data_IF_338489917617
#
_entry.id   IF_338489917617
#
_cell.length_a   1.000
_cell.length_b   1.000
_cell.length_c   1.000
_cell.angle_alpha   90.00
_cell.angle_beta   90.00
_cell.angle_gamma   90.00
#
_symmetry.space_group_name_H-M   'P 1'
#
loop_
_entity.id
_entity.type
_entity.pdbx_description
1 polymer ?
#
# COMPACT_ATOMS: atom_id res chain seq x y z
N UNK A 1 -13.08 10.69 -5.28
CA UNK A 1 -13.51 10.58 -4.27
C UNK A 1 -12.21 9.81 -3.06
N UNK A 2 -12.09 10.45 -2.03
CA UNK A 2 -11.12 10.24 -1.49
C UNK A 2 -12.12 9.35 -0.20
N UNK A 3 -11.64 7.84 -0.19
CA UNK A 3 -12.10 6.92 0.78
C UNK A 3 -11.14 6.42 2.17
N UNK A 4 -11.36 6.87 3.35
CA UNK A 4 -10.67 6.29 4.30
C UNK A 4 -11.35 5.40 5.32
N UNK A 5 -10.31 4.06 4.92
CA UNK A 5 -11.24 2.96 5.92
C UNK A 5 -10.40 2.33 7.39
N UNK A 6 -11.20 2.65 7.97
CA UNK A 6 -10.29 2.43 9.68
C UNK A 6 -10.71 0.81 10.42
N UNK A 7 -11.26 0.41 9.24
CA UNK A 7 -12.14 -1.16 10.27
C UNK A 7 -12.56 -1.87 8.82
N UNK A 8 -12.02 -3.26 9.38
CA UNK A 8 -12.47 -4.17 8.25
C UNK A 8 -13.70 -3.99 7.78
N UNK A 9 -14.87 -3.79 8.57
CA UNK A 9 -16.29 -4.13 8.01
C UNK A 9 -16.86 -2.53 7.25
N UNK A 10 -15.86 -2.22 7.24
CA UNK A 10 -15.67 -0.44 6.30
C UNK A 10 -15.56 -0.96 4.85
N UNK A 11 -14.78 -2.05 4.99
CA UNK A 11 -13.94 -2.63 3.46
C UNK A 11 -14.93 -3.04 2.68
N UNK A 12 -15.37 -2.95 1.88
CA UNK A 12 -15.31 -3.91 -0.08
C UNK A 12 -14.31 -4.67 -0.48
N UNK A 13 -14.12 -5.67 0.09
CA UNK A 13 -13.21 -6.42 -0.21
C UNK A 13 -13.33 -7.09 -1.58
N UNK A 14 -13.82 -7.08 -1.79
CA UNK A 14 -14.57 -7.16 -3.81
C UNK A 14 -14.00 -6.77 -4.34
N UNK A 15 -14.07 -5.03 -4.56
CA UNK A 15 -13.52 -3.91 -4.64
C UNK A 15 -12.17 -3.81 -4.90
N UNK A 16 -11.75 -4.44 -3.59
CA UNK A 16 -10.64 -4.22 -3.17
C UNK A 16 -9.79 -5.04 -3.77
N UNK A 17 -10.27 -6.17 -4.12
CA UNK A 17 -9.17 -7.70 -4.79
C UNK A 17 -9.00 -7.29 -6.27
N UNK A 18 -9.75 -6.71 -6.26
CA UNK A 18 -9.64 -6.11 -8.09
C UNK A 18 -8.55 -5.36 -8.33
N UNK A 19 -8.52 -4.31 -7.10
CA UNK A 19 -6.92 -3.17 -7.27
C UNK A 19 -5.80 -4.47 -7.72
N UNK A 20 -5.47 -5.25 -6.49
CA UNK A 20 -4.29 -6.06 -6.08
C UNK A 20 -4.26 -7.42 -7.21
N UNK A 21 -5.57 -7.19 -8.20
CA UNK A 21 -5.45 -8.96 -8.59
C UNK A 21 -4.16 -9.19 -9.77
N UNK A 22 -3.33 -8.18 -9.54
CA UNK A 22 -1.86 -8.71 -10.24
C UNK A 22 -0.95 -8.93 -9.59
N UNK A 23 -0.93 -8.28 -8.05
CA UNK A 23 0.42 -9.18 -7.24
C UNK A 23 -0.28 -10.12 -6.14
N UNK A 24 -1.74 -10.36 -6.49
CA UNK A 24 -2.07 -11.34 -6.04
C UNK A 24 -1.94 -12.61 -6.43
N UNK A 25 -2.03 -12.66 -7.97
CA UNK A 25 -2.06 -13.37 -8.81
C UNK A 25 -0.15 -13.86 -9.13
N UNK A 26 0.57 -13.11 -9.27
CA UNK A 26 1.88 -12.69 -8.86
C UNK A 26 2.50 -14.13 -7.78
N UNK A 27 1.95 -13.93 -6.10
CA UNK A 27 2.11 -14.02 -5.12
C UNK A 27 1.44 -15.96 -5.25
N UNK A 28 0.72 -16.18 -6.00
CA UNK A 28 0.23 -17.45 -6.40
C UNK A 28 1.06 -18.44 -6.38
N UNK A 29 2.20 -18.70 -6.93
CA UNK A 29 3.67 -19.16 -7.15
C UNK A 29 4.21 -18.72 -5.40
N UNK A 30 4.47 -17.81 -5.21
CA UNK A 30 4.97 -17.79 -3.65
C UNK A 30 4.57 -18.58 -2.32
N UNK A 31 3.16 -18.31 -2.69
CA UNK A 31 1.84 -18.84 -1.23
C UNK A 31 1.96 -20.45 -1.57
N UNK A 32 1.79 -20.50 -3.30
CA UNK A 32 0.80 -21.83 -3.28
C UNK A 32 1.82 -22.43 -4.86
N UNK A 33 3.24 -23.10 -4.55
CA UNK A 33 3.91 -23.55 -5.51
C UNK A 33 3.44 -24.59 -6.41
N UNK A 34 3.18 -25.47 -5.89
CA UNK A 34 2.56 -26.76 -5.71
C UNK A 34 1.17 -26.91 -6.19
N UNK A 35 0.23 -25.56 -6.21
CA UNK A 35 -0.84 -25.59 -6.70
C UNK A 35 -1.02 -25.44 -8.42
N UNK A 36 -0.84 -26.18 -9.42
CA UNK A 36 -1.28 -26.88 -10.33
C UNK A 36 -2.36 -25.60 -11.50
N UNK A 37 -3.65 -25.57 -10.67
CA UNK A 37 -4.98 -24.47 -10.82
C UNK A 37 -4.58 -23.47 -10.33
N UNK A 38 -4.05 -21.95 -11.33
CA UNK A 38 -4.08 -20.69 -10.59
C UNK A 38 -5.19 -20.36 -10.22
N UNK A 39 -6.33 -20.97 -10.94
CA UNK A 39 -7.71 -20.27 -10.56
C UNK A 39 -8.02 -20.36 -8.68
N UNK A 40 -7.58 -21.50 -8.27
CA UNK A 40 -7.98 -22.18 -7.14
C UNK A 40 -6.58 -21.27 -6.33
N UNK A 41 -5.27 -21.37 -7.01
CA UNK A 41 -3.96 -20.50 -6.04
C UNK A 41 -4.86 -19.29 -5.56
N UNK A 42 -5.05 -18.76 -7.00
CA UNK A 42 -5.85 -17.31 -6.26
C UNK A 42 -6.61 -17.06 -5.72
N UNK A 43 -7.77 -17.76 -5.56
CA UNK A 43 -8.47 -17.78 -4.61
C UNK A 43 -8.04 -18.19 -2.95
N UNK A 44 -7.08 -18.86 -2.83
CA UNK A 44 -6.62 -19.24 -1.79
C UNK A 44 -5.67 -17.97 -1.18
N UNK A 45 -4.94 -17.36 -2.34
CA UNK A 45 -4.05 -16.12 -1.68
C UNK A 45 -5.74 -14.48 -1.35
N UNK A 46 -5.97 -14.37 -2.29
CA UNK A 46 -7.59 -13.71 -1.75
C UNK A 46 -8.12 -13.67 -0.47
N UNK A 47 -8.24 -15.75 -0.07
CA UNK A 47 -8.85 -15.68 0.54
C UNK A 47 -7.74 -15.46 2.74
N UNK A 48 -6.21 -16.04 1.91
CA UNK A 48 -5.32 -15.32 3.12
C UNK A 48 -5.56 -13.95 2.93
N UNK A 49 -5.11 -13.23 2.17
CA UNK A 49 -5.17 -11.32 2.54
C UNK A 49 -6.28 -10.56 2.44
N UNK A 50 -7.57 -11.51 2.78
CA UNK A 50 -8.71 -11.06 3.31
C UNK A 50 -8.60 -11.56 4.70
N UNK A 51 -8.14 -12.57 5.31
CA UNK A 51 -8.00 -13.12 6.45
C UNK A 51 -7.04 -12.04 7.19
N UNK A 52 -5.70 -11.34 6.04
CA UNK A 52 -5.20 -10.43 6.80
C UNK A 52 -5.33 -9.29 6.89
N UNK A 53 -6.26 -8.89 6.53
CA UNK A 53 -6.86 -7.59 6.20
C UNK A 53 -7.45 -7.48 7.52
N UNK A 54 -8.36 -8.53 8.04
CA UNK A 54 -9.52 -8.46 9.28
C UNK A 54 -8.46 -8.99 10.01
N UNK A 55 -7.28 -9.70 10.69
CA UNK A 55 -7.25 -10.40 11.85
C UNK A 55 -5.80 -10.01 12.05
N UNK A 56 -4.83 -9.53 11.28
CA UNK A 56 -3.70 -8.72 11.35
C UNK A 56 -3.94 -7.36 10.64
N UNK A 57 -3.97 -6.68 9.90
CA UNK A 57 -3.69 -4.90 9.32
C UNK A 57 -4.74 -4.06 9.79
N UNK A 58 -5.75 -4.28 10.21
CA UNK A 58 -7.05 -3.59 10.89
C UNK A 58 -7.06 -3.59 12.10
N UNK A 59 -6.14 -4.68 13.09
CA UNK A 59 -5.97 -4.98 14.62
C UNK A 59 -4.29 -3.64 15.02
N UNK A 60 -3.77 -3.21 14.15
CA UNK A 60 -2.45 -2.28 13.87
C UNK A 60 -2.99 -0.90 14.60
N UNK A 61 -2.24 -0.33 14.99
CA UNK A 61 -2.02 0.91 15.90
C UNK A 61 -2.62 1.95 14.66
N UNK A 62 -3.58 2.95 14.15
CA UNK A 62 -3.51 3.88 13.55
C UNK A 62 -3.54 3.16 11.87
N UNK A 63 -4.81 1.94 11.83
CA UNK A 63 -4.41 1.55 10.58
C UNK A 63 -5.68 1.86 9.35
N UNK A 64 -4.99 2.15 8.70
CA UNK A 64 -5.89 2.84 7.58
C UNK A 64 -6.07 2.73 6.06
N UNK A 65 -7.09 1.65 5.33
CA UNK A 65 -7.41 1.17 4.03
C UNK A 65 -7.35 2.91 3.27
N UNK A 66 -6.26 3.12 2.41
CA UNK A 66 -6.80 4.49 0.97
C UNK A 66 -7.54 4.14 0.08
N UNK A 67 -8.17 4.82 -0.32
CA UNK A 67 -8.87 4.30 -1.49
C UNK A 67 -9.33 5.38 -2.20
N UNK A 68 -8.47 5.39 -3.86
CA UNK A 68 -9.34 6.35 -4.96
C UNK A 68 -10.29 5.91 -5.31
N UNK A 69 -11.38 6.50 -5.32
CA UNK A 69 -12.73 6.36 -5.97
C UNK A 69 -13.19 7.03 -6.88
N UNK A 70 -13.76 6.79 -8.18
CA UNK A 70 -13.71 7.36 -9.70
C UNK A 70 -14.84 6.94 -10.13
N UNK A 71 -15.80 7.64 -10.33
CA UNK A 71 -16.88 7.00 -10.83
C UNK A 71 -18.02 5.87 -10.44
N UNK A 72 -17.97 5.52 -8.94
CA UNK A 72 -17.70 4.82 -7.98
C UNK A 72 -17.39 3.13 -7.71
N UNK A 73 -15.95 3.09 -8.97
CA UNK A 73 -14.79 2.55 -9.10
C UNK A 73 -14.08 2.64 -8.41
N UNK A 74 -13.62 1.75 -7.57
CA UNK A 74 -12.10 1.81 -6.73
C UNK A 74 -11.10 1.50 -8.06
N UNK A 75 -10.32 2.63 -8.10
CA UNK A 75 -9.35 2.73 -8.97
C UNK A 75 -7.41 3.01 -8.54
N UNK A 76 -7.28 2.90 -7.43
CA UNK A 76 -6.10 2.89 -6.49
C UNK A 76 -6.23 2.63 -5.19
N UNK A 77 -5.63 2.06 -4.16
CA UNK A 77 -5.53 1.80 -2.97
C UNK A 77 -4.01 1.84 -2.19
N UNK A 78 -3.90 2.21 -0.95
CA UNK A 78 -2.66 1.63 -0.14
C UNK A 78 -3.64 1.79 1.05
N UNK A 79 -2.40 1.44 1.91
CA UNK A 79 -2.61 0.96 3.16
C UNK A 79 -1.40 1.90 4.00
N UNK A 80 -1.81 2.20 5.18
CA UNK A 80 -0.69 2.86 6.34
C UNK A 80 -1.42 2.32 7.82
N UNK A 81 -0.55 1.94 8.66
CA UNK A 81 -0.38 1.85 9.84
C UNK A 81 0.97 2.80 10.97
N UNK A 82 0.59 2.85 12.06
CA UNK A 82 1.65 3.42 12.91
C UNK A 82 2.30 2.19 13.83
N UNK A 83 3.57 2.67 13.44
CA UNK A 83 4.58 1.70 14.24
C UNK A 83 5.51 2.35 15.17
N UNK A 84 6.26 2.05 15.80
CA UNK A 84 6.67 2.11 16.44
C UNK A 84 7.59 3.56 16.90
N UNK A 85 7.96 4.29 18.01
CA UNK A 85 8.48 5.59 17.26
C UNK A 85 7.82 6.88 17.02
N UNK A 86 6.45 6.49 16.81
CA UNK A 86 5.23 7.47 16.50
C UNK A 86 5.41 7.43 14.68
N UNK A 87 6.27 6.76 13.97
CA UNK A 87 6.59 6.73 12.38
C UNK A 87 5.15 6.38 11.79
N UNK A 88 4.41 6.26 10.81
CA UNK A 88 3.78 5.82 9.79
C UNK A 88 4.38 5.01 8.72
N UNK A 89 3.89 3.75 8.47
CA UNK A 89 4.03 3.15 7.29
C UNK A 89 3.16 3.00 5.95
N UNK A 90 4.02 3.20 4.93
CA UNK A 90 2.91 3.02 4.16
C UNK A 90 3.16 1.58 3.48
N UNK A 91 2.47 1.05 2.79
CA UNK A 91 2.39 -0.41 2.53
C UNK A 91 1.37 -0.10 0.90
N UNK A 92 2.01 -0.99 0.34
CA UNK A 92 1.06 -1.58 -1.09
C UNK A 92 0.20 -0.79 -1.71
N UNK A 93 0.69 0.40 -2.04
CA UNK A 93 0.33 1.38 -3.00
C UNK A 93 -0.02 0.68 -4.33
N UNK A 94 -1.28 0.42 -4.88
CA UNK A 94 -1.36 -0.27 -5.98
C UNK A 94 -2.22 0.45 -6.84
N UNK A 95 -2.20 0.30 -8.19
CA UNK A 95 -3.42 0.93 -9.28
C UNK A 95 -3.12 -0.36 -10.24
N UNK A 96 -4.06 -0.68 -10.73
CA UNK A 96 -4.84 -2.26 -11.73
C UNK A 96 -4.04 -1.83 -12.70
N UNK A 97 -3.17 -2.75 -13.75
CA UNK A 97 -2.45 -2.36 -14.82
C UNK A 97 -3.13 -1.65 -15.81
N UNK A 98 -4.14 -2.17 -16.09
CA UNK A 98 -5.66 -1.22 -17.19
C UNK A 98 -5.82 0.22 -16.64
N UNK A 99 -5.65 0.62 -15.50
CA UNK A 99 -5.53 1.78 -15.18
C UNK A 99 -4.66 2.77 -14.35
N UNK A 100 -3.28 2.13 -14.60
CA UNK A 100 -1.76 2.88 -15.08
C UNK A 100 -1.95 4.11 -15.94
N UNK A 101 -0.56 4.85 -15.79
CA UNK A 101 -0.40 5.96 -16.08
C UNK A 101 -1.39 7.13 -16.68
N UNK A 102 -2.36 6.92 -15.66
CA UNK A 102 -3.77 8.51 -15.66
C UNK A 102 -3.65 9.28 -14.45
N UNK A 103 -2.26 8.66 -13.52
CA UNK A 103 -2.34 9.80 -12.60
C UNK A 103 -2.76 9.17 -11.12
N UNK A 104 -3.39 8.19 -11.39
CA UNK A 104 -4.75 7.29 -10.19
C UNK A 104 -3.55 7.64 -8.67
N UNK A 105 -2.13 6.93 -9.19
CA UNK A 105 -1.72 7.11 -7.61
C UNK A 105 -0.95 8.08 -6.96
N UNK A 106 -0.43 9.14 -7.71
CA UNK A 106 -0.24 10.53 -7.54
C UNK A 106 -1.14 10.80 -6.79
N UNK A 107 -2.14 10.68 -7.73
CA UNK A 107 -3.78 11.94 -6.92
C UNK A 107 -3.54 11.07 -5.22
N UNK A 108 -4.19 9.90 -5.35
CA UNK A 108 -4.12 9.03 -3.94
C UNK A 108 -3.31 9.50 -3.09
N UNK A 109 -2.27 9.43 -2.90
CA UNK A 109 -0.77 9.79 -2.29
C UNK A 109 -1.31 10.55 -2.12
N UNK A 110 -0.83 11.94 -2.95
CA UNK A 110 -1.22 13.35 -2.44
C UNK A 110 -2.06 13.44 -1.69
N UNK A 111 -3.54 13.13 -1.73
CA UNK A 111 -4.54 13.20 -1.13
C UNK A 111 -4.89 13.02 0.24
N UNK A 112 -3.77 11.78 0.09
CA UNK A 112 -3.73 11.18 1.54
C UNK A 112 -2.44 12.07 2.34
N UNK A 113 -1.24 12.47 2.00
CA UNK A 113 -0.60 13.33 2.56
C UNK A 113 -1.26 14.48 2.86
N UNK A 114 -2.52 14.72 2.11
CA UNK A 114 -3.32 16.47 2.58
C UNK A 114 -4.11 16.10 3.56
N UNK A 115 -4.73 14.92 3.47
CA UNK A 115 -5.41 14.70 4.62
C UNK A 115 -4.76 14.43 5.91
N UNK A 116 -3.29 13.74 6.24
CA UNK A 116 -2.65 13.33 7.39
C UNK A 116 -2.04 14.67 7.61
N UNK A 117 -1.98 15.87 6.92
CA UNK A 117 -1.48 16.85 7.48
C UNK A 117 -2.56 17.95 7.90
N UNK A 118 -3.59 17.51 8.29
CA UNK A 118 -4.46 18.17 8.86
C UNK A 118 -4.74 17.67 10.21
N UNK A 119 -4.10 16.19 10.52
CA UNK A 119 -4.03 15.97 11.79
C UNK A 119 -3.13 15.98 12.84
N UNK A 120 -1.98 17.11 11.73
CA UNK A 120 -0.89 17.26 12.42
C UNK A 120 0.50 17.19 11.51
N UNK A 121 1.81 17.21 12.55
CA UNK A 121 3.31 17.03 12.26
C UNK A 121 3.06 15.28 11.96
N UNK A 122 3.67 14.47 11.02
CA UNK A 122 4.38 13.63 10.89
C UNK A 122 5.08 12.97 9.99
N UNK A 123 5.92 11.71 10.38
CA UNK A 123 6.72 10.81 9.55
C UNK A 123 6.45 9.74 9.13
N UNK A 124 6.22 9.87 7.47
CA UNK A 124 5.99 8.71 6.88
C UNK A 124 6.84 7.52 6.01
N UNK A 125 6.89 6.79 6.19
CA UNK A 125 8.22 5.48 5.62
C UNK A 125 7.59 4.77 4.75
N UNK A 126 8.46 4.29 3.60
CA UNK A 126 7.89 3.09 2.34
C UNK A 126 8.82 2.76 2.29
N UNK A 127 9.01 1.56 1.82
CA UNK A 127 10.04 0.94 0.96
C UNK A 127 10.17 0.34 -0.24
N UNK A 128 10.54 1.01 -1.40
CA UNK A 128 10.33 0.76 -2.78
C UNK A 128 11.04 -0.10 -3.69
N UNK A 129 10.93 -0.97 -4.26
CA UNK A 129 11.92 -1.59 -5.10
C UNK A 129 12.78 -0.84 -6.14
N UNK A 130 13.96 -0.78 -5.93
CA UNK A 130 14.66 0.01 -6.83
C UNK A 130 14.17 -0.63 -8.11
N UNK A 131 13.93 -1.32 -8.89
CA UNK A 131 13.31 -1.44 -10.09
C UNK A 131 12.53 -1.73 -10.17
N UNK A 132 11.34 -0.84 -9.43
CA UNK A 132 10.00 -0.31 -9.57
C UNK A 132 10.05 1.35 -9.91
N UNK A 133 10.23 2.05 -10.94
CA UNK A 133 10.90 3.18 -11.59
C UNK A 133 9.09 3.83 -11.89
N UNK A 134 8.31 3.18 -12.07
CA UNK A 134 7.09 3.97 -11.63
C UNK A 134 6.30 4.46 -10.34
N UNK A 135 6.91 3.43 -9.10
CA UNK A 135 6.59 3.81 -7.94
C UNK A 135 7.59 4.81 -7.04
N UNK A 136 8.82 5.09 -7.64
CA UNK A 136 9.66 5.56 -7.20
C UNK A 136 9.20 7.21 -7.65
N UNK A 137 9.08 7.03 -9.09
CA UNK A 137 8.58 8.61 -9.36
C UNK A 137 7.21 8.89 -9.03
N UNK A 138 6.40 8.21 -8.68
CA UNK A 138 5.08 8.52 -7.84
C UNK A 138 5.38 9.08 -6.52
N UNK A 139 6.33 8.75 -5.35
CA UNK A 139 6.94 9.10 -4.38
C UNK A 139 7.57 10.16 -4.56
N UNK A 140 8.51 10.28 -5.35
CA UNK A 140 9.23 11.95 -5.42
C UNK A 140 8.47 12.89 -6.05
N UNK A 141 7.41 12.80 -7.13
CA UNK A 141 6.34 14.18 -7.25
C UNK A 141 5.44 14.24 -6.09
N UNK A 142 5.07 13.09 -5.00
CA UNK A 142 4.55 13.19 -3.90
C UNK A 142 4.89 14.23 -2.91
N UNK A 143 6.82 14.18 -3.10
CA UNK A 143 7.55 14.77 -1.77
C UNK A 143 8.49 13.72 -0.91
N UNK A 144 8.14 13.14 -1.71
CA UNK A 144 9.35 11.51 -0.33
C UNK A 144 10.40 11.77 -1.31
N UNK A 145 11.24 11.37 0.08
CA UNK A 145 12.68 11.16 -0.77
C UNK A 145 13.45 10.05 -0.38
N UNK A 146 14.15 9.35 -1.34
CA UNK A 146 15.47 8.60 -0.66
C UNK A 146 16.17 8.97 0.87
N UNK A 147 15.96 7.67 1.75
CA UNK A 147 16.80 8.43 2.71
C UNK A 147 18.47 7.22 3.19
N UNK A 148 17.66 6.08 2.69
CA UNK A 148 18.32 4.56 2.57
C UNK A 148 18.79 3.89 1.27
N UNK A 149 19.76 3.28 1.14
CA UNK A 149 19.82 2.15 0.13
C UNK A 149 19.42 1.00 0.57
N UNK A 150 18.86 0.74 1.29
CA UNK A 150 18.25 -0.35 1.87
C UNK A 150 17.08 -0.26 2.28
N UNK A 151 16.35 -1.06 1.79
CA UNK A 151 14.74 -0.56 2.62
C UNK A 151 14.32 -1.80 4.19
N UNK A 152 13.57 -1.04 4.82
CA UNK A 152 13.44 -1.35 5.88
C UNK A 152 11.76 -1.70 6.46
N UNK A 153 11.55 -2.80 6.34
CA UNK A 153 9.88 -3.48 6.40
C UNK A 153 10.01 -3.12 7.64
N UNK A 154 9.26 -2.39 8.12
CA UNK A 154 8.62 -1.98 9.50
C UNK A 154 7.75 -3.19 10.10
N UNK A 155 7.10 -4.07 9.13
CA UNK A 155 5.79 -5.08 10.06
C UNK A 155 6.24 -6.15 10.15
N UNK A 156 7.79 -6.79 9.67
CA UNK A 156 8.41 -7.55 9.59
C UNK A 156 10.31 -7.79 10.27
N UNK A 157 9.98 -6.29 10.58
CA UNK A 157 11.38 -5.55 10.89
C UNK A 157 12.86 -6.63 10.14
N UNK A 158 12.27 -6.51 8.95
CA UNK A 158 13.60 -7.05 7.94
C UNK A 158 14.06 -5.71 7.31
N UNK A 159 15.34 -5.83 6.80
CA UNK A 159 16.29 -5.31 5.84
C UNK A 159 16.52 -5.91 5.01
N UNK A 160 16.43 -5.58 3.70
CA UNK A 160 16.52 -5.70 2.53
C UNK A 160 17.38 -4.60 1.49
N UNK A 161 18.54 -5.32 0.34
CA UNK A 161 19.26 -4.26 -0.51
C UNK A 161 18.05 -4.62 -1.58
N UNK A 162 17.19 -4.91 -1.71
CA UNK A 162 16.43 -4.64 -3.41
C UNK A 162 15.60 -3.41 -3.51
N UNK A 163 15.03 -2.26 -2.09
CA UNK A 163 14.23 -1.95 -1.74
C UNK A 163 15.57 -0.38 -1.74
N UNK A 164 14.56 0.49 -1.94
CA UNK A 164 15.25 2.14 -1.51
C UNK A 164 14.11 2.27 -0.06
N UNK A 165 14.87 2.60 1.19
CA UNK A 165 14.25 3.22 1.96
C UNK A 165 13.72 4.85 1.72
N UNK A 166 12.33 4.71 1.94
CA UNK A 166 11.48 6.32 1.52
C UNK A 166 10.93 6.90 2.66
N UNK A 167 10.88 8.42 2.79
CA UNK A 167 10.15 9.08 3.59
C UNK A 167 9.76 10.34 3.13
N UNK A 168 8.74 11.01 3.74
CA UNK A 168 8.17 11.78 3.82
C UNK A 168 8.12 12.36 4.98
N UNK A 169 8.23 13.80 5.25
CA UNK A 169 7.77 14.43 7.01
C UNK A 169 7.19 15.92 6.52
N UNK A 170 6.29 15.60 7.69
CA UNK A 170 5.72 17.17 7.74
C UNK A 170 5.38 17.56 9.21
N UNK A 171 5.67 19.30 9.01
CA UNK A 171 6.39 20.25 8.23
C UNK A 171 7.95 19.27 7.71
N UNK A 172 8.31 19.79 6.98
CA UNK A 172 9.92 19.95 6.30
C UNK A 172 10.40 20.36 7.44
N UNK A 173 11.84 19.97 7.87
CA UNK A 173 12.28 20.31 8.63
C UNK A 173 13.86 21.31 7.84
#
# INVERSE_FOLDING_TARGET
>A
MLLRITDFAGLDTGKLMKIYTESNYENTDYFYPDETDKETALKKVEAGFTEFLRDGFFTQDGAVCWVLEEEGAWVSALRICKVPDGVYYLEALETPPELRGKGYATKLLSGVLEAMKQEGPFRLCDCVSKRNAASLRTHEKCGFRIVSDEGYDYLNEETNDHDYGLEFRYPEE
#
